data_IF_463797595182
#
_entry.id   IF_463797595182
#
_cell.length_a   1.000
_cell.length_b   1.000
_cell.length_c   1.000
_cell.angle_alpha   90.00
_cell.angle_beta   90.00
_cell.angle_gamma   90.00
#
_symmetry.space_group_name_H-M   'P 1'
#
loop_
_entity.id
_entity.type
_entity.pdbx_description
1 polymer ?
#
# COMPACT_ATOMS: atom_id res chain seq x y z
N UNK A 1 -17.53 -9.99 -7.10
CA UNK A 1 -17.69 -9.09 -6.11
C UNK A 1 -18.71 -8.23 -6.70
N UNK A 2 -19.10 -7.60 -5.62
CA UNK A 2 -20.18 -6.60 -6.13
C UNK A 2 -19.33 -5.23 -6.42
N UNK A 3 -19.85 -4.81 -7.42
CA UNK A 3 -19.73 -3.15 -7.89
C UNK A 3 -19.86 -2.47 -7.18
N UNK A 4 -19.32 -0.79 -7.21
CA UNK A 4 -20.23 0.15 -7.18
C UNK A 4 -21.77 0.40 -8.11
N UNK A 5 -22.46 0.67 -7.06
CA UNK A 5 -23.94 0.48 -7.96
C UNK A 5 -24.77 -0.35 -8.06
N UNK A 6 -24.18 -1.76 -7.45
CA UNK A 6 -24.74 -2.82 -7.29
C UNK A 6 -25.56 -2.70 -5.87
N UNK A 7 -26.66 -3.48 -5.63
CA UNK A 7 -27.60 -3.71 -4.74
C UNK A 7 -26.95 -3.67 -3.03
N UNK A 8 -25.72 -4.69 -3.21
CA UNK A 8 -25.00 -5.24 -2.53
C UNK A 8 -23.92 -4.45 -1.83
N UNK A 9 -23.92 -3.30 -2.79
CA UNK A 9 -22.14 -2.36 -2.01
C UNK A 9 -22.56 -1.80 -1.51
N UNK A 10 -22.12 -1.27 -0.50
CA UNK A 10 -22.25 -0.13 0.54
C UNK A 10 -22.09 1.15 0.59
N UNK A 11 -22.16 1.84 -0.04
CA UNK A 11 -21.12 3.04 -0.26
C UNK A 11 -21.43 3.62 0.36
N UNK A 12 -21.72 4.01 1.81
CA UNK A 12 -21.47 4.65 2.57
C UNK A 12 -20.40 4.40 3.61
N UNK A 13 -20.17 2.99 3.59
CA UNK A 13 -18.79 1.82 4.15
C UNK A 13 -17.55 2.33 3.06
N UNK A 14 -17.80 2.38 1.85
CA UNK A 14 -16.60 2.40 1.00
C UNK A 14 -16.20 3.79 0.97
N UNK A 15 -17.14 5.31 1.36
CA UNK A 15 -16.72 6.49 1.48
C UNK A 15 -16.17 6.57 3.12
N UNK A 16 -16.45 5.82 4.03
CA UNK A 16 -15.97 5.86 5.25
C UNK A 16 -14.32 5.83 5.47
N UNK A 17 -14.10 4.46 4.62
CA UNK A 17 -12.91 3.46 4.35
C UNK A 17 -12.09 4.90 3.76
N UNK A 18 -12.43 5.43 2.65
CA UNK A 18 -11.62 6.60 1.81
C UNK A 18 -11.24 7.82 2.73
N UNK A 19 -12.06 7.58 3.66
CA UNK A 19 -12.09 9.15 4.65
C UNK A 19 -10.65 8.79 5.22
N UNK A 20 -10.61 7.57 5.92
CA UNK A 20 -9.78 6.81 6.62
C UNK A 20 -8.24 6.83 5.60
N UNK A 21 -8.44 6.45 4.49
CA UNK A 21 -7.21 6.39 3.64
C UNK A 21 -6.69 7.99 3.14
N UNK A 22 -7.72 8.73 3.73
CA UNK A 22 -6.95 10.36 2.70
C UNK A 22 -5.99 10.46 3.91
N UNK A 23 -5.87 10.43 5.24
CA UNK A 23 -4.59 10.62 6.17
C UNK A 23 -3.79 9.72 5.75
N UNK A 24 -2.08 10.75 5.95
CA UNK A 24 -0.89 9.69 5.50
C UNK A 24 -0.04 10.68 6.62
N UNK A 25 1.60 10.08 6.46
CA UNK A 25 2.66 10.80 6.89
C UNK A 25 2.89 12.17 6.71
N UNK A 26 2.71 12.59 5.12
CA UNK A 26 2.12 14.20 5.28
C UNK A 26 1.05 14.48 5.15
N UNK A 27 -0.12 13.88 5.47
CA UNK A 27 -1.06 14.92 5.98
C UNK A 27 -1.75 13.84 6.87
N UNK A 28 -1.08 14.41 8.39
CA UNK A 28 -1.12 13.96 9.68
C UNK A 28 -2.61 14.79 10.47
N UNK A 29 -2.96 15.84 10.07
CA UNK A 29 -3.51 16.53 10.25
C UNK A 29 -4.81 17.50 9.18
N UNK A 30 -5.99 17.10 9.07
CA UNK A 30 -6.87 17.40 7.82
C UNK A 30 -8.01 18.17 8.19
N UNK A 31 -8.27 19.72 7.41
CA UNK A 31 -9.74 19.87 7.81
C UNK A 31 -10.70 18.75 6.87
N UNK A 32 -12.05 19.39 6.89
CA UNK A 32 -13.02 18.62 6.26
C UNK A 32 -12.54 19.37 4.61
N UNK A 33 -12.23 20.33 4.79
CA UNK A 33 -11.66 20.71 2.77
C UNK A 33 -11.21 19.92 2.61
N UNK A 34 -10.06 19.67 3.32
CA UNK A 34 -8.83 19.01 2.42
C UNK A 34 -9.28 17.38 2.21
N UNK A 35 -9.52 16.97 3.44
CA UNK A 35 -10.63 15.68 3.38
C UNK A 35 -11.69 15.38 2.13
N UNK A 36 -12.18 16.61 2.14
CA UNK A 36 -13.17 15.89 0.87
C UNK A 36 -12.39 16.14 -0.49
N UNK A 37 -11.36 17.02 -0.72
CA UNK A 37 -10.82 17.48 -1.92
C UNK A 37 -9.81 15.79 -2.55
N UNK A 38 -8.68 15.35 -0.93
CA UNK A 38 -8.46 14.17 -1.00
C UNK A 38 -9.35 13.07 -1.52
N UNK A 39 -10.41 13.03 -1.06
CA UNK A 39 -11.50 12.04 -1.14
C UNK A 39 -12.33 12.35 -2.61
N UNK A 40 -12.60 13.28 -3.12
CA UNK A 40 -13.27 13.82 -4.32
C UNK A 40 -15.10 13.83 -3.39
N UNK A 41 -15.32 13.61 -2.47
CA UNK A 41 -16.73 13.39 -2.03
C UNK A 41 -17.19 14.96 -1.64
N UNK A 42 -17.83 15.72 -1.36
CA UNK A 42 -18.63 16.90 -1.28
C UNK A 42 -19.14 17.04 0.57
N UNK A 43 -18.03 18.55 0.71
CA UNK A 43 -18.00 18.53 1.85
C UNK A 43 -18.93 18.07 2.98
N UNK A 44 -20.91 18.66 3.12
CA UNK A 44 -21.43 18.19 3.63
C UNK A 44 -21.24 16.49 4.05
N UNK A 45 -20.80 15.88 2.71
CA UNK A 45 -21.15 14.33 2.94
C UNK A 45 -19.34 13.83 3.83
N UNK A 46 -18.14 14.40 3.75
CA UNK A 46 -16.70 14.68 4.58
C UNK A 46 -17.46 14.71 5.87
N UNK A 47 -18.40 15.87 5.99
CA UNK A 47 -18.12 16.32 7.46
C UNK A 47 -19.50 14.95 8.28
N UNK A 48 -20.32 14.56 7.17
CA UNK A 48 -20.55 13.45 8.42
C UNK A 48 -20.53 12.63 8.54
N UNK A 49 -19.24 11.78 7.43
CA UNK A 49 -18.31 10.94 7.58
C UNK A 49 -17.57 10.64 8.67
N UNK A 50 -16.59 12.20 9.05
CA UNK A 50 -15.93 12.56 9.90
C UNK A 50 -16.26 12.48 11.16
N UNK A 51 -17.66 13.11 11.50
CA UNK A 51 -17.97 12.88 12.79
C UNK A 51 -18.71 11.64 13.13
N UNK A 52 -19.04 10.93 12.30
CA UNK A 52 -19.10 9.36 12.71
C UNK A 52 -18.09 8.90 13.09
N UNK A 53 -16.38 8.92 12.23
CA UNK A 53 -15.67 8.44 12.42
C UNK A 53 -15.08 8.68 13.99
N UNK A 54 -15.30 10.47 14.25
CA UNK A 54 -15.13 10.72 15.83
C UNK A 54 -15.90 9.77 16.68
N UNK A 55 -17.19 9.92 16.74
CA UNK A 55 -18.24 9.36 17.16
C UNK A 55 -17.76 7.69 17.67
N UNK A 56 -17.13 7.01 16.64
CA UNK A 56 -16.52 5.63 17.01
C UNK A 56 -14.87 5.83 17.63
N UNK A 57 -14.32 6.74 17.27
CA UNK A 57 -13.35 6.96 18.17
C UNK A 57 -11.77 7.17 17.08
N UNK A 58 -12.26 6.72 15.78
CA UNK A 58 -11.42 6.49 14.93
C UNK A 58 -10.36 7.90 14.47
N UNK A 59 -11.47 8.88 14.59
CA UNK A 59 -10.79 10.47 14.33
C UNK A 59 -10.74 11.04 15.77
N UNK A 60 -9.93 12.26 15.61
CA UNK A 60 -10.28 13.52 16.98
C UNK A 60 -9.63 14.84 16.28
N UNK A 61 -10.79 15.54 17.01
CA UNK A 61 -11.12 16.98 16.60
C UNK A 61 -9.66 17.81 17.29
N UNK A 62 -8.61 18.40 16.70
CA UNK A 62 -7.59 19.29 17.38
C UNK A 62 -7.86 20.47 16.36
N UNK A 63 -7.95 22.05 17.63
CA UNK A 63 -8.44 23.14 16.68
C UNK A 63 -8.64 23.43 15.29
N UNK A 64 -9.91 22.22 15.00
CA UNK A 64 -11.10 22.42 13.98
C UNK A 64 -10.09 21.31 12.63
N UNK A 65 -9.06 21.08 12.75
CA UNK A 65 -8.44 19.90 12.22
C UNK A 65 -8.86 18.27 12.79
N UNK A 66 -8.68 17.43 11.57
CA UNK A 66 -9.09 15.87 12.13
C UNK A 66 -7.69 15.12 11.78
N UNK A 67 -7.49 14.57 13.39
CA UNK A 67 -6.33 13.64 13.07
C UNK A 67 -7.02 12.03 13.46
N UNK A 68 -6.41 11.29 12.70
CA UNK A 68 -6.04 9.47 13.17
C UNK A 68 -6.08 9.69 14.53
N UNK A 69 -6.61 8.63 15.46
CA UNK A 69 -6.59 8.09 16.99
C UNK A 69 -5.90 6.51 16.52
N UNK A 70 -5.02 6.09 17.74
CA UNK A 70 -4.61 5.07 17.61
C UNK A 70 -5.40 3.83 17.41
N UNK A 71 -6.54 3.77 17.69
CA UNK A 71 -7.84 2.63 17.33
C UNK A 71 -7.74 2.39 16.30
N UNK A 72 -7.46 3.17 14.88
CA UNK A 72 -7.13 2.47 13.68
C UNK A 72 -6.21 1.26 13.48
N UNK A 73 -4.93 1.58 14.13
CA UNK A 73 -4.25 0.44 14.27
C UNK A 73 -4.73 -1.31 14.75
N UNK A 74 -6.15 -1.20 15.30
CA UNK A 74 -6.93 -2.11 15.56
C UNK A 74 -7.01 -2.96 14.08
N UNK A 75 -7.31 -2.32 13.22
CA UNK A 75 -7.75 -2.80 11.92
C UNK A 75 -6.56 -3.44 11.27
N UNK A 76 -5.19 -2.98 11.11
CA UNK A 76 -4.15 -3.66 10.89
C UNK A 76 -3.33 -4.56 11.88
N UNK A 77 -3.63 -4.55 12.97
CA UNK A 77 -2.89 -5.58 14.37
C UNK A 77 -3.43 -6.72 13.60
N UNK A 78 -4.82 -6.67 13.62
CA UNK A 78 -5.55 -8.03 12.98
C UNK A 78 -5.65 -9.05 11.84
N UNK A 79 -4.89 -8.27 10.56
CA UNK A 79 -4.42 -8.72 10.09
C UNK A 79 -3.24 -9.09 10.21
N UNK A 80 -1.87 -8.15 10.47
CA UNK A 80 -0.48 -8.78 10.97
C UNK A 80 -0.31 -10.05 12.01
N UNK A 81 -1.37 -10.07 13.08
CA UNK A 81 -1.65 -11.51 13.83
C UNK A 81 -2.03 -12.75 13.15
N UNK A 82 -2.89 -12.49 12.40
CA UNK A 82 -3.43 -13.75 12.10
C UNK A 82 -2.62 -14.68 10.63
N UNK A 83 -1.62 -14.16 9.96
CA UNK A 83 -1.39 -14.50 9.23
C UNK A 83 -0.05 -14.93 10.07
N UNK A 84 0.78 -14.68 11.29
CA UNK A 84 1.58 -15.59 11.79
C UNK A 84 3.21 -15.78 10.96
N UNK A 85 2.91 -15.04 9.79
CA UNK A 85 4.21 -14.66 8.66
C UNK A 85 5.15 -13.99 9.30
N UNK A 86 5.26 -12.80 10.28
CA UNK A 86 5.71 -11.82 10.82
C UNK A 86 6.42 -12.61 11.71
N UNK A 87 5.83 -13.26 12.52
CA UNK A 87 7.13 -14.11 13.82
C UNK A 87 8.03 -15.16 12.72
N UNK A 88 7.76 -15.81 11.86
CA UNK A 88 8.62 -16.41 10.79
C UNK A 88 9.72 -15.89 10.11
N UNK A 89 9.17 -14.26 9.74
CA UNK A 89 9.88 -13.27 8.11
C UNK A 89 10.95 -12.58 9.27
N UNK A 90 10.32 -12.32 10.62
CA UNK A 90 11.36 -10.78 11.53
C UNK A 90 12.78 -11.93 11.74
N UNK A 91 12.80 -12.38 12.16
CA UNK A 91 13.65 -12.78 12.19
C UNK A 91 15.24 -12.95 11.51
N UNK A 92 14.82 -13.82 9.96
CA UNK A 92 15.24 -13.89 9.12
C UNK A 92 15.36 -12.37 8.13
N UNK A 93 14.59 -10.98 8.44
CA UNK A 93 14.90 -10.46 8.09
C UNK A 93 16.04 -9.22 8.54
N UNK A 94 15.81 -9.86 10.15
CA UNK A 94 16.81 -9.21 10.94
C UNK A 94 18.29 -9.67 11.01
N UNK A 95 18.28 -11.04 10.44
CA UNK A 95 19.43 -11.71 10.08
C UNK A 95 20.06 -10.99 8.63
N UNK A 96 19.35 -11.09 7.94
CA UNK A 96 19.94 -10.34 6.54
C UNK A 96 20.74 -9.19 6.62
N UNK A 97 19.61 -7.87 7.77
CA UNK A 97 19.64 -6.99 7.94
C UNK A 97 21.23 -7.04 8.32
N UNK A 98 21.47 -7.47 9.73
CA UNK A 98 23.08 -7.97 10.58
C UNK A 98 23.83 -8.22 9.46
N UNK A 99 23.67 -9.12 8.50
CA UNK A 99 24.80 -9.51 7.49
C UNK A 99 25.36 -8.35 6.40
N UNK A 100 24.31 -7.59 6.06
CA UNK A 100 24.11 -7.30 4.59
C UNK A 100 24.62 -5.61 4.92
N UNK A 101 24.18 -5.17 6.46
CA UNK A 101 23.63 -3.51 6.67
C UNK A 101 22.86 -3.23 5.80
N UNK A 102 21.93 -3.45 5.20
CA UNK A 102 21.05 -3.26 4.41
C UNK A 102 19.70 -3.27 5.31
N UNK A 103 18.61 -2.41 4.77
CA UNK A 103 17.01 -2.56 5.26
C UNK A 103 16.56 -3.79 4.83
N UNK A 104 16.09 -4.88 4.79
CA UNK A 104 15.33 -5.96 4.28
C UNK A 104 13.86 -5.43 4.81
N UNK A 105 13.05 -6.04 3.47
CA UNK A 105 11.25 -5.93 3.61
C UNK A 105 10.71 -6.90 3.18
N UNK A 106 9.58 -7.11 3.31
CA UNK A 106 8.36 -8.30 2.79
C UNK A 106 7.22 -7.70 1.91
N UNK A 107 6.80 -7.79 1.15
CA UNK A 107 5.66 -7.57 0.49
C UNK A 107 4.75 -8.26 0.38
N UNK A 108 3.43 -8.05 0.10
CA UNK A 108 2.83 -8.76 -0.77
C UNK A 108 1.50 -8.08 -1.98
N UNK A 109 1.05 -8.63 -2.79
CA UNK A 109 0.49 -8.55 -3.87
C UNK A 109 -0.64 -8.26 -3.65
N UNK A 110 -1.17 -7.02 -3.90
CA UNK A 110 -2.80 -6.16 -3.95
C UNK A 110 -3.13 -5.59 -5.20
N UNK A 111 -3.61 -6.28 -5.99
CA UNK A 111 -4.35 -5.81 -7.29
C UNK A 111 -2.74 -5.64 -7.71
N UNK A 112 -2.41 -4.33 -8.73
CA UNK A 112 -1.36 -4.27 -9.80
C UNK A 112 -0.29 -3.74 -8.58
N UNK A 113 -0.19 -3.83 -7.56
CA UNK A 113 0.77 -3.17 -6.20
C UNK A 113 1.41 -3.97 -5.81
N UNK A 114 2.83 -3.99 -5.13
CA UNK A 114 2.99 -4.49 -3.79
C UNK A 114 2.61 -3.42 -2.50
N UNK A 115 2.42 -4.16 -1.49
CA UNK A 115 1.91 -3.26 -0.20
C UNK A 115 3.21 -4.67 0.79
N UNK A 116 3.82 -3.00 1.49
CA UNK A 116 4.96 -3.49 2.39
C UNK A 116 4.05 -4.29 3.37
N UNK A 117 4.71 -5.26 4.24
CA UNK A 117 4.18 -5.98 5.22
C UNK A 117 4.56 -6.10 5.99
N UNK A 118 5.87 -6.16 5.97
CA UNK A 118 7.15 -6.21 7.50
C UNK A 118 8.60 -5.29 6.83
N UNK A 119 9.44 -4.61 7.36
CA UNK A 119 10.52 -3.78 7.11
C UNK A 119 11.45 -4.00 8.54
N UNK A 120 12.51 -4.23 8.37
CA UNK A 120 13.84 -4.11 9.33
C UNK A 120 14.51 -2.92 8.73
N UNK A 121 14.37 -1.76 9.52
CA UNK A 121 15.12 -0.65 8.42
C UNK A 121 16.51 -0.78 9.44
N UNK A 122 17.45 0.30 8.33
CA UNK A 122 18.19 0.52 9.03
C UNK A 122 18.44 2.14 8.78
N UNK A 123 19.17 2.93 9.96
CA UNK A 123 19.17 4.31 9.48
C UNK A 123 20.53 4.61 8.55
N UNK A 124 19.26 5.46 7.22
CA UNK A 124 20.64 6.29 6.50
C UNK A 124 20.34 7.21 6.01
N UNK A 125 21.27 8.51 6.01
CA UNK A 125 21.08 9.58 5.97
C UNK A 125 20.16 10.09 4.42
N UNK A 126 20.75 9.49 3.76
CA UNK A 126 19.69 9.41 2.31
C UNK A 126 18.92 8.03 2.12
N UNK A 127 17.70 8.06 2.19
CA UNK A 127 17.45 6.20 2.27
C UNK A 127 15.45 6.95 1.61
N UNK A 128 15.13 6.08 0.74
CA UNK A 128 13.41 6.05 0.57
C UNK A 128 12.56 5.95 1.88
N UNK A 129 11.49 6.94 2.55
CA UNK A 129 10.65 6.84 3.69
C UNK A 129 9.59 5.44 3.11
N UNK A 130 10.07 4.19 3.35
CA UNK A 130 9.27 3.08 3.20
C UNK A 130 8.94 2.48 4.44
N UNK A 131 7.26 2.56 5.10
CA UNK A 131 6.92 1.87 6.08
C UNK A 131 6.06 0.82 5.54
N UNK A 132 5.23 0.26 6.73
CA UNK A 132 4.85 -0.72 6.52
C UNK A 132 3.13 -0.26 5.95
N UNK A 133 2.21 -0.60 5.24
CA UNK A 133 1.56 -0.14 4.31
C UNK A 133 2.33 0.46 3.37
N UNK A 134 3.04 1.15 2.93
CA UNK A 134 3.33 1.46 1.62
C UNK A 134 3.10 0.84 0.30
N UNK A 135 3.01 1.55 -0.71
CA UNK A 135 2.56 0.80 -1.95
C UNK A 135 3.79 1.18 -3.22
N UNK A 136 3.69 0.64 -4.31
CA UNK A 136 4.36 0.40 -5.55
C UNK A 136 4.10 -0.38 -6.64
N UNK A 137 4.06 0.09 -7.65
CA UNK A 137 3.48 -0.61 -8.90
C UNK A 137 4.24 -1.71 -8.94
N UNK A 138 3.75 -3.27 -8.95
CA UNK A 138 4.45 -4.37 -8.78
C UNK A 138 5.52 -4.80 -10.18
N UNK A 139 5.10 -4.01 -11.13
CA UNK A 139 6.33 -4.28 -12.04
C UNK A 139 7.40 -3.29 -12.64
N UNK A 140 7.01 -2.15 -11.35
CA UNK A 140 8.38 -1.17 -11.43
C UNK A 140 9.05 -1.44 -9.92
N UNK A 141 8.93 -2.50 -9.45
CA UNK A 141 10.04 -3.48 -8.05
C UNK A 141 10.34 -4.40 -8.33
N UNK A 142 11.65 -4.54 -7.81
CA UNK A 142 11.97 -6.40 -7.87
C UNK A 142 11.13 -7.18 -6.97
N UNK A 143 10.72 -7.06 -5.58
CA UNK A 143 9.63 -8.19 -4.70
C UNK A 143 8.77 -7.63 -6.04
N UNK A 144 8.19 -7.04 -6.53
CA UNK A 144 6.84 -7.02 -7.23
C UNK A 144 6.75 -8.16 -8.78
N UNK A 145 8.33 -7.98 -8.84
CA UNK A 145 8.13 -8.70 -10.55
C UNK A 145 8.92 -10.20 -10.29
N UNK A 146 9.14 -10.62 -8.70
CA UNK A 146 8.95 -12.06 -8.37
C UNK A 146 7.99 -12.11 -8.20
N UNK A 147 6.97 -11.35 -7.85
CA UNK A 147 5.44 -12.04 -7.24
C UNK A 147 4.67 -12.12 -8.46
N UNK A 148 4.49 -11.02 -9.58
CA UNK A 148 3.94 -11.34 -10.99
C UNK A 148 4.42 -12.33 -11.62
N UNK A 149 6.06 -12.77 -11.39
CA UNK A 149 6.54 -14.18 -12.18
C UNK A 149 5.76 -15.14 -11.57
N UNK A 150 5.35 -15.62 -10.27
CA UNK A 150 4.98 -16.69 -9.98
C UNK A 150 3.51 -16.86 -10.47
N UNK A 151 2.63 -15.53 -10.84
CA UNK A 151 1.64 -15.74 -11.27
C UNK A 151 1.55 -16.36 -12.58
N UNK A 152 0.24 -17.56 -12.78
CA UNK A 152 -0.33 -18.37 -14.14
C UNK A 152 -0.78 -16.53 -15.03
N UNK A 153 -0.02 -17.00 -16.51
CA UNK A 153 -0.51 -16.17 -17.33
C UNK A 153 -1.50 -15.21 -17.35
N UNK A 154 -3.30 -16.06 -17.28
CA UNK A 154 -4.27 -15.72 -17.18
C UNK A 154 -4.39 -14.68 -16.06
N UNK A 155 -3.53 -14.63 -14.76
CA UNK A 155 -4.13 -14.43 -13.63
C UNK A 155 -2.76 -12.57 -13.76
N UNK A 156 -1.53 -12.71 -14.54
CA UNK A 156 -0.84 -11.65 -14.40
C UNK A 156 -1.99 -10.85 -15.69
N UNK A 157 -2.04 -11.35 -16.73
CA UNK A 157 -3.52 -10.40 -17.27
C UNK A 157 -4.31 -9.83 -16.84
N UNK A 158 -4.77 -10.46 -15.67
CA UNK A 158 -5.82 -9.60 -14.90
C UNK A 158 -5.32 -8.65 -13.98
N UNK A 159 -4.42 -8.73 -13.28
CA UNK A 159 -3.57 -8.33 -12.67
C UNK A 159 -3.09 -7.09 -13.17
N UNK A 160 -2.16 -7.31 -14.28
CA UNK A 160 -1.82 -5.75 -15.15
C UNK A 160 -2.86 -4.81 -15.74
N UNK A 161 -4.08 -5.07 -15.81
CA UNK A 161 -5.09 -4.10 -16.26
C UNK A 161 -5.76 -3.27 -14.56
N UNK A 162 -5.16 -3.77 -13.71
CA UNK A 162 -5.75 -3.07 -12.41
C UNK A 162 -5.07 -1.60 -12.63
N UNK A 163 -6.01 -0.60 -12.59
CA UNK A 163 -4.98 0.63 -12.08
C UNK A 163 -3.94 0.24 -10.51
N UNK A 164 -2.82 1.14 -10.86
CA UNK A 164 -2.13 1.18 -9.29
C UNK A 164 -2.85 2.52 -8.61
N UNK A 165 -2.99 2.20 -7.00
CA UNK A 165 -3.28 3.03 -6.45
C UNK A 165 -2.04 3.05 -5.55
N UNK A 166 -0.85 2.79 -6.17
CA UNK A 166 0.34 3.07 -5.46
C UNK A 166 0.77 4.88 -5.22
N UNK A 167 -0.02 5.78 -6.38
CA UNK A 167 0.31 6.98 -6.36
C UNK A 167 1.30 7.25 -6.82
N UNK A 168 2.22 6.31 -7.31
CA UNK A 168 3.63 6.75 -7.71
C UNK A 168 3.70 6.46 -9.10
N UNK A 169 4.12 7.31 -9.78
CA UNK A 169 4.60 7.71 -11.24
C UNK A 169 5.94 6.42 -11.50
N UNK A 170 5.75 5.94 -12.40
CA UNK A 170 7.02 4.98 -12.49
C UNK A 170 8.36 5.94 -13.53
N UNK A 171 9.68 5.55 -13.36
CA UNK A 171 9.69 6.66 -14.24
C UNK A 171 10.47 5.84 -15.45
N UNK A 172 10.25 4.58 -15.96
CA UNK A 172 10.27 3.99 -17.33
C UNK A 172 9.00 3.51 -17.46
N UNK A 173 8.61 3.57 -18.37
CA UNK A 173 7.27 3.50 -19.24
C UNK A 173 7.42 1.55 -18.97
N UNK A 174 6.04 1.38 -18.67
CA UNK A 174 5.84 -0.12 -19.49
C UNK A 174 5.43 -0.62 -20.40
N UNK A 175 6.39 -1.48 -20.41
CA UNK A 175 6.64 -2.02 -21.86
C UNK A 175 6.06 -3.82 -21.94
N UNK A 176 4.92 -3.76 -22.23
CA UNK A 176 4.76 -5.08 -21.80
C UNK A 176 5.50 -6.95 -22.12
N UNK A 177 6.41 -6.57 -23.90
CA UNK A 177 6.88 -7.51 -24.01
C UNK A 177 8.43 -7.92 -23.31
N UNK A 178 9.31 -6.17 -22.53
CA UNK A 178 10.52 -6.51 -21.62
C UNK A 178 9.54 -6.38 -20.71
N UNK A 179 8.89 -6.46 -19.69
CA UNK A 179 8.09 -7.07 -18.48
C UNK A 179 8.20 -8.34 -18.71
N UNK A 180 7.07 -9.22 -19.90
CA UNK A 180 7.29 -11.24 -20.06
C UNK A 180 8.74 -11.66 -20.02
N UNK A 181 9.51 -10.53 -20.98
CA UNK A 181 10.82 -11.63 -21.04
C UNK A 181 11.52 -11.68 -19.50
N UNK A 182 11.71 -10.53 -18.79
CA UNK A 182 12.19 -10.24 -17.65
C UNK A 182 11.54 -10.95 -16.34
N UNK A 183 10.04 -11.43 -16.34
CA UNK A 183 9.48 -12.09 -15.87
C UNK A 183 9.57 -13.88 -16.29
N UNK A 184 10.23 -14.08 -17.38
CA UNK A 184 10.52 -15.40 -17.46
C UNK A 184 11.97 -15.90 -17.19
N UNK A 185 12.71 -14.89 -16.68
CA UNK A 185 14.41 -14.93 -17.04
C UNK A 185 13.85 -15.04 -15.13
N UNK A 186 12.91 -14.30 -14.45
CA UNK A 186 13.17 -14.26 -13.22
C UNK A 186 12.40 -15.61 -12.47
N UNK A 187 11.57 -16.07 -13.23
CA UNK A 187 11.33 -17.54 -12.83
C UNK A 187 12.29 -18.53 -12.99
N UNK A 188 13.56 -18.88 -13.86
CA UNK A 188 14.44 -19.45 -13.63
C UNK A 188 15.50 -19.07 -12.65
N UNK A 189 15.67 -17.75 -12.32
CA UNK A 189 16.58 -17.44 -11.33
C UNK A 189 15.87 -17.04 -9.89
N UNK A 190 15.04 -17.33 -9.61
CA UNK A 190 14.48 -16.93 -8.22
C UNK A 190 14.43 -15.33 -7.97
N UNK A 191 14.85 -14.67 -8.27
CA UNK A 191 15.28 -12.93 -8.02
C UNK A 191 15.43 -12.29 -8.76
N UNK A 192 14.74 -11.00 -8.47
CA UNK A 192 14.74 -9.46 -9.72
C UNK A 192 15.71 -8.35 -8.81
N UNK A 193 15.86 -7.87 -10.03
CA UNK A 193 16.89 -6.48 -9.74
C UNK A 193 16.11 -5.47 -10.14
N UNK A 194 16.38 -4.24 -9.56
CA UNK A 194 15.29 -2.89 -10.11
C UNK A 194 16.23 -2.32 -9.94
N UNK A 195 16.62 -1.79 -10.94
CA UNK A 195 17.73 -0.33 -11.32
C UNK A 195 16.73 0.91 -11.65
N UNK A 196 16.90 2.19 -11.04
CA UNK A 196 16.62 3.55 -11.45
C UNK A 196 14.96 3.46 -12.11
N UNK A 197 14.22 2.32 -11.86
CA UNK A 197 12.59 2.34 -12.11
C UNK A 197 11.65 2.89 -11.53
N UNK A 198 12.03 3.65 -10.27
CA UNK A 198 11.62 4.36 -9.65
C UNK A 198 12.14 6.13 -9.27
N UNK A 199 11.56 6.81 -9.63
CA UNK A 199 12.05 8.51 -9.90
C UNK A 199 11.21 8.90 -8.21
N UNK A 200 11.82 9.50 -7.71
CA UNK A 200 11.77 9.82 -6.44
C UNK A 200 12.42 11.19 -6.37
#
# INVERSE_FOLDING_TARGET
RPKPNEPDFVEALARGLKVISAFSLSHLALSVSEVAAATKLARPTTRRLLLTLESLGYVRVVNGMYMLTPKVLELGTAYISAQGMWDIARPRLEALVEKTKESSSMSQLVGSDIVYTARVPVPKIIGMSVHIGTRFPAYATSMGRVLLADLPAKDLDAVLKIPSESGVVPRLKFVRKELDESLAEIRKRGWAMSDEQLSF
#
